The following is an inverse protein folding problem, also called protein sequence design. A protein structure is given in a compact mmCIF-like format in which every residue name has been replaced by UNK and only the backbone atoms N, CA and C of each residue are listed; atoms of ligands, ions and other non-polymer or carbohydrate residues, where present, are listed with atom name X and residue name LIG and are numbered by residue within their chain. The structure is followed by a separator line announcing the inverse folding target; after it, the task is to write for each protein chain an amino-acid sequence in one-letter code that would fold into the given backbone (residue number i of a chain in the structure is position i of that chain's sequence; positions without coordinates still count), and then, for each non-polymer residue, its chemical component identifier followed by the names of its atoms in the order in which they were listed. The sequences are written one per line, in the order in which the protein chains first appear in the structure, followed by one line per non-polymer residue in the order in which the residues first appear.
data_IF_801701215623
#
_entry.id   IF_801701215623
#
_cell.length_a   1.000
_cell.length_b   1.000
_cell.length_c   1.000
_cell.angle_alpha   90.00
_cell.angle_beta   90.00
_cell.angle_gamma   90.00
#
_symmetry.space_group_name_H-M   'P 1'
#
loop_
_entity.id
_entity.type
_entity.pdbx_description
1 polymer ?
#
# COMPACT_ATOMS: atom_id res chain seq x y z
N UNK A 1 -6.33 30.71 -12.76
CA UNK A 1 -5.29 29.84 -13.67
C UNK A 1 -3.67 30.21 -13.53
N UNK A 2 -3.24 31.45 -12.92
CA UNK A 2 -2.17 32.06 -12.92
C UNK A 2 -1.87 32.59 -14.37
N UNK A 3 -2.92 33.46 -14.91
CA UNK A 3 -2.56 34.14 -16.57
C UNK A 3 -2.11 32.57 -17.25
N UNK A 4 -2.03 31.04 -16.94
CA UNK A 4 -1.51 29.87 -17.97
C UNK A 4 -0.44 30.58 -18.43
N UNK A 5 0.31 29.76 -19.63
CA UNK A 5 2.08 29.40 -20.22
C UNK A 5 2.14 30.88 -20.83
N UNK A 6 0.82 31.76 -21.05
CA UNK A 6 1.65 33.05 -21.49
C UNK A 6 1.20 34.32 -20.74
N UNK A 7 0.94 34.42 -19.17
CA UNK A 7 1.00 34.66 -18.60
C UNK A 7 -0.09 36.03 -18.28
N UNK A 8 -1.25 35.61 -19.09
CA UNK A 8 -2.30 36.46 -20.13
C UNK A 8 -3.13 37.44 -19.34
N UNK A 9 -3.96 38.38 -19.14
CA UNK A 9 -5.07 38.84 -18.21
C UNK A 9 -6.97 38.17 -18.99
N UNK A 10 -6.56 36.96 -18.83
CA UNK A 10 -8.26 36.39 -19.33
C UNK A 10 -9.27 36.81 -18.24
N UNK A 11 -9.08 37.37 -17.85
CA UNK A 11 -10.70 37.45 -16.46
C UNK A 11 -11.08 38.72 -16.70
N UNK A 12 -12.71 38.04 -17.16
CA UNK A 12 -13.45 39.48 -16.96
C UNK A 12 -14.55 39.11 -15.78
N UNK A 13 -14.58 40.17 -14.93
CA UNK A 13 -15.36 40.40 -13.90
C UNK A 13 -16.45 41.52 -14.40
N UNK A 14 -17.49 41.53 -14.09
CA UNK A 14 -18.96 42.60 -14.06
C UNK A 14 -19.45 42.77 -12.89
N UNK A 15 -19.61 43.81 -12.13
CA UNK A 15 -20.57 43.91 -10.69
C UNK A 15 -21.22 44.52 -11.02
N UNK A 16 -23.07 44.35 -10.94
CA UNK A 16 -24.08 45.41 -10.85
C UNK A 16 -23.73 46.76 -10.06
N UNK A 17 -24.29 47.85 -10.91
CA UNK A 17 -24.07 49.19 -9.87
C UNK A 17 -24.70 48.84 -8.67
N UNK A 18 -25.71 48.72 -8.56
CA UNK A 18 -26.57 48.31 -7.16
C UNK A 18 -25.96 47.35 -6.07
N UNK A 19 -24.40 46.66 -6.60
CA UNK A 19 -23.96 45.49 -5.92
C UNK A 19 -24.74 44.14 -5.45
N UNK A 20 -25.92 44.23 -6.77
CA UNK A 20 -26.79 43.12 -6.15
C UNK A 20 -26.46 42.07 -7.00
N UNK A 21 -25.25 41.98 -7.78
CA UNK A 21 -25.05 40.56 -8.65
C UNK A 21 -23.65 40.88 -8.95
N UNK A 22 -22.78 39.47 -9.19
CA UNK A 22 -21.29 39.23 -9.86
C UNK A 22 -21.27 38.28 -10.89
N UNK A 23 -21.08 39.05 -11.74
CA UNK A 23 -20.44 37.51 -13.14
C UNK A 23 -19.33 37.94 -13.17
N UNK A 24 -18.41 36.74 -13.57
CA UNK A 24 -17.02 36.40 -13.85
C UNK A 24 -16.98 34.92 -14.87
N UNK A 25 -16.07 35.40 -15.45
CA UNK A 25 -15.40 34.40 -16.64
C UNK A 25 -14.09 34.70 -16.84
N UNK A 26 -13.47 33.50 -17.17
CA UNK A 26 -12.38 33.39 -17.78
C UNK A 26 -12.24 32.70 -19.03
N UNK A 27 -11.66 33.59 -19.80
CA UNK A 27 -11.88 33.12 -21.63
C UNK A 27 -10.97 32.38 -21.83
N UNK A 28 -10.43 31.63 -20.56
CA UNK A 28 -9.15 30.92 -21.25
C UNK A 28 -9.49 29.09 -21.29
N UNK A 29 -9.46 28.99 -22.51
CA UNK A 29 -10.64 27.54 -22.96
C UNK A 29 -10.10 26.73 -21.94
N UNK A 30 -9.02 26.23 -21.20
CA UNK A 30 -8.40 25.24 -20.59
C UNK A 30 -8.63 25.68 -18.89
N UNK A 31 -8.95 26.60 -18.77
CA UNK A 31 -9.35 27.09 -17.22
C UNK A 31 -10.70 26.97 -16.79
N UNK A 32 -11.88 26.94 -17.59
CA UNK A 32 -13.33 26.73 -17.57
C UNK A 32 -13.65 27.63 -16.16
N UNK A 33 -12.73 28.71 -15.31
CA UNK A 33 -13.51 29.26 -14.87
C UNK A 33 -14.77 30.62 -14.74
N UNK A 34 -15.79 30.07 -14.40
CA UNK A 34 -16.86 30.82 -14.56
C UNK A 34 -17.77 31.17 -13.59
N UNK A 35 -18.40 31.78 -12.85
CA UNK A 35 -19.56 31.58 -11.88
C UNK A 35 -20.64 33.27 -12.10
N UNK A 36 -21.50 33.53 -11.22
CA UNK A 36 -22.67 34.43 -11.05
C UNK A 36 -22.92 33.81 -9.56
N UNK A 37 -22.91 34.98 -8.99
CA UNK A 37 -23.22 35.62 -7.79
C UNK A 37 -24.29 36.48 -7.36
N UNK A 38 -25.81 36.09 -7.48
CA UNK A 38 -27.12 37.01 -6.97
C UNK A 38 -26.90 37.49 -5.49
N UNK A 39 -26.75 38.93 -4.74
CA UNK A 39 -27.02 39.25 -3.46
C UNK A 39 -28.25 38.69 -2.94
N UNK A 40 -27.61 37.95 -1.54
CA UNK A 40 -28.35 37.47 -0.41
C UNK A 40 -29.16 38.71 -0.12
N UNK A 41 -30.40 38.60 -0.02
CA UNK A 41 -31.63 39.17 0.87
C UNK A 41 -31.73 37.84 2.54
N UNK A 42 -31.94 38.07 3.33
CA UNK A 42 -32.12 37.29 4.52
C UNK A 42 -32.47 35.67 4.44
N UNK A 43 -31.41 35.42 5.09
CA UNK A 43 -32.16 33.94 6.31
C UNK A 43 -32.45 32.63 5.81
N UNK A 44 -31.75 32.02 4.91
CA UNK A 44 -31.92 30.28 4.65
C UNK A 44 -31.87 30.15 3.15
N UNK A 45 -30.68 29.36 3.33
CA UNK A 45 -30.84 28.61 1.85
C UNK A 45 -30.35 27.25 1.99
N UNK A 46 -31.34 26.50 1.45
CA UNK A 46 -31.58 25.09 0.71
C UNK A 46 -30.38 24.80 -0.16
N UNK A 47 -29.81 23.46 -0.07
CA UNK A 47 -28.71 22.96 -0.95
C UNK A 47 -29.53 22.88 -2.13
N UNK A 48 -28.42 23.39 -2.73
CA UNK A 48 -27.86 23.54 -4.21
C UNK A 48 -26.91 22.79 -5.05
N UNK A 49 -27.06 21.66 -5.63
CA UNK A 49 -25.66 21.30 -5.85
C UNK A 49 -24.71 22.20 -6.74
N UNK A 50 -23.34 22.23 -5.74
CA UNK A 50 -22.10 22.73 -6.56
C UNK A 50 -21.12 21.14 -6.79
N UNK A 51 -20.94 21.56 -7.87
CA UNK A 51 -19.46 20.91 -8.23
C UNK A 51 -18.41 21.27 -7.45
N UNK A 52 -17.69 20.49 -6.76
CA UNK A 52 -16.85 19.91 -5.74
C UNK A 52 -15.62 20.98 -6.44
N UNK A 53 -15.38 22.23 -5.31
CA UNK A 53 -14.39 23.04 -4.63
C UNK A 53 -13.76 22.52 -3.17
N UNK A 54 -12.95 21.71 -3.47
CA UNK A 54 -11.86 20.96 -2.64
C UNK A 54 -12.35 22.27 -1.63
N UNK A 55 -12.82 21.54 -0.76
CA UNK A 55 -12.42 22.62 1.18
C UNK A 55 -11.32 22.50 1.21
N UNK A 56 -10.71 23.39 1.30
CA UNK A 56 -9.21 23.48 2.45
C UNK A 56 -9.64 22.91 3.65
N UNK A 57 -8.88 21.85 4.07
CA UNK A 57 -8.99 21.91 5.30
C UNK A 57 -8.52 22.14 6.13
N UNK A 58 -8.73 23.14 7.04
CA UNK A 58 -7.76 23.76 8.30
C UNK A 58 -7.72 22.50 9.27
N UNK A 59 -6.63 22.54 9.14
CA UNK A 59 -5.87 21.51 10.05
C UNK A 59 -5.96 22.17 11.78
N UNK A 60 -5.95 21.99 12.76
CA UNK A 60 -5.77 22.53 14.18
C UNK A 60 -4.18 22.32 14.27
N UNK A 61 -3.91 23.82 14.90
CA UNK A 61 -2.34 23.97 15.01
C UNK A 61 -2.59 23.79 16.42
N UNK A 62 -1.29 22.37 16.97
CA UNK A 62 -1.49 22.11 18.36
C UNK A 62 0.61 22.59 18.17
N UNK A 63 0.76 22.33 19.71
CA UNK A 63 2.23 22.71 20.61
C UNK A 63 1.90 21.53 21.70
N UNK A 64 3.52 21.27 22.21
CA UNK A 64 3.65 20.58 23.01
C UNK A 64 2.98 21.06 24.11
N UNK A 65 2.75 22.34 24.42
CA UNK A 65 2.39 22.63 25.66
C UNK A 65 1.08 22.58 25.82
N UNK A 66 0.04 22.33 24.35
CA UNK A 66 -1.31 22.56 24.27
C UNK A 66 -1.49 21.33 24.42
N UNK A 67 -0.70 20.65 24.34
CA UNK A 67 -1.32 19.28 24.19
C UNK A 67 -0.51 18.62 26.04
N UNK A 68 -0.18 19.17 26.56
CA UNK A 68 0.30 18.64 27.90
C UNK A 68 1.49 17.77 27.64
N UNK A 69 2.12 17.80 26.90
CA UNK A 69 3.43 16.82 26.85
C UNK A 69 4.40 16.62 27.82
N UNK A 70 4.92 15.63 28.73
CA UNK A 70 5.75 15.65 29.79
C UNK A 70 7.50 14.80 29.21
N UNK A 71 7.86 15.14 29.64
CA UNK A 71 8.88 14.38 29.54
C UNK A 71 8.78 12.59 30.20
N UNK A 72 9.28 11.91 29.65
CA UNK A 72 8.82 10.22 29.81
C UNK A 72 9.35 10.04 31.49
N UNK A 73 8.74 9.40 32.28
CA UNK A 73 8.82 8.96 34.17
C UNK A 73 9.80 7.61 33.73
N UNK A 74 10.48 7.44 35.02
CA UNK A 74 11.19 6.22 35.24
C UNK A 74 10.42 5.24 34.77
N UNK A 75 9.41 4.84 35.11
CA UNK A 75 8.51 3.60 35.03
C UNK A 75 8.52 3.49 33.39
N UNK A 76 8.47 4.15 32.35
CA UNK A 76 8.04 4.94 30.68
C UNK A 76 9.27 4.04 30.79
N UNK A 77 10.71 4.85 30.87
CA UNK A 77 11.89 4.73 30.58
C UNK A 77 12.27 3.27 30.67
N UNK A 78 12.00 2.48 32.01
CA UNK A 78 12.39 0.88 32.30
C UNK A 78 11.12 0.17 31.30
N UNK A 79 10.04 0.79 31.00
CA UNK A 79 9.60 -0.27 29.71
C UNK A 79 9.77 0.03 28.22
N UNK A 80 10.72 0.94 28.31
CA UNK A 80 10.94 1.19 27.08
C UNK A 80 12.65 0.38 27.20
N UNK A 81 13.39 0.33 28.00
CA UNK A 81 14.79 -0.45 28.53
C UNK A 81 14.07 -1.80 28.22
N UNK A 82 13.31 -2.79 28.58
CA UNK A 82 13.31 -3.91 28.64
C UNK A 82 12.10 -4.50 26.66
N UNK A 83 12.35 -3.24 26.23
CA UNK A 83 12.12 -3.54 24.76
C UNK A 83 13.76 -3.39 23.99
N UNK A 84 14.56 -3.06 24.82
CA UNK A 84 15.76 -2.95 23.90
C UNK A 84 15.94 -1.72 23.68
N UNK A 85 14.97 -0.60 23.73
CA UNK A 85 15.14 0.77 23.49
C UNK A 85 16.05 1.71 24.19
N UNK A 86 16.73 2.56 24.10
CA UNK A 86 17.41 3.53 24.69
C UNK A 86 16.87 4.73 24.64
N UNK A 87 16.91 5.44 26.15
CA UNK A 87 17.14 6.80 26.08
C UNK A 87 17.33 7.75 25.27
N UNK A 88 18.07 7.22 24.59
CA UNK A 88 18.91 8.42 23.65
C UNK A 88 18.11 8.76 22.55
N UNK A 89 17.81 7.33 21.84
CA UNK A 89 16.50 6.86 20.53
C UNK A 89 15.58 7.44 21.07
N UNK A 90 14.74 7.38 22.23
CA UNK A 90 13.31 7.82 22.59
C UNK A 90 13.07 9.57 22.42
N UNK A 91 14.45 10.33 22.73
CA UNK A 91 15.40 11.05 22.98
C UNK A 91 14.91 11.50 21.41
N UNK A 92 15.70 11.49 20.69
CA UNK A 92 16.29 11.97 19.13
C UNK A 92 14.46 11.14 18.95
N UNK A 93 13.79 10.74 19.32
CA UNK A 93 12.38 10.66 17.80
C UNK A 93 11.32 11.53 18.75
N UNK A 94 11.78 12.40 20.33
CA UNK A 94 10.74 13.08 21.11
C UNK A 94 9.58 12.30 21.60
N UNK A 95 10.00 11.03 21.82
CA UNK A 95 9.31 10.30 22.95
C UNK A 95 8.51 11.01 23.67
N UNK A 96 7.29 10.81 23.93
CA UNK A 96 7.25 11.87 25.59
C UNK A 96 6.04 11.47 26.25
N UNK A 97 5.62 11.57 27.29
CA UNK A 97 4.32 11.15 28.18
C UNK A 97 3.14 12.24 28.29
N UNK A 98 1.82 11.58 28.37
CA UNK A 98 1.19 12.50 29.40
C UNK A 98 -0.14 12.04 30.36
N UNK A 99 -0.40 12.93 31.12
CA UNK A 99 -1.45 12.32 31.87
C UNK A 99 -3.17 12.43 31.21
N UNK A 100 -3.62 11.28 31.12
CA UNK A 100 -4.92 11.12 30.04
C UNK A 100 -5.91 10.64 31.55
N UNK A 101 -6.55 11.61 32.26
CA UNK A 101 -7.63 10.95 33.54
C UNK A 101 -6.36 10.96 34.31
N UNK A 102 -6.96 9.63 35.45
CA UNK A 102 -5.81 8.93 36.36
C UNK A 102 -4.59 7.89 35.85
N UNK A 103 -4.53 8.11 34.46
CA UNK A 103 -2.82 7.38 34.00
C UNK A 103 -2.63 8.11 32.95
N UNK A 104 -0.88 7.32 33.17
CA UNK A 104 0.43 8.20 32.38
C UNK A 104 -0.22 7.35 30.92
N UNK A 105 0.18 7.77 29.45
CA UNK A 105 -0.16 7.16 28.38
C UNK A 105 1.36 8.02 27.59
N UNK A 106 1.67 6.64 26.62
CA UNK A 106 2.77 7.25 25.74
C UNK A 106 2.11 7.81 24.62
N UNK A 107 3.27 9.16 24.60
CA UNK A 107 2.99 9.84 23.19
C UNK A 107 3.78 9.93 22.16
N UNK A 108 3.42 10.16 21.07
CA UNK A 108 4.38 10.07 19.98
C UNK A 108 4.09 11.29 18.84
N UNK A 109 5.07 12.19 19.45
CA UNK A 109 4.78 13.32 18.60
C UNK A 109 5.25 13.31 17.01
N UNK A 110 4.22 13.37 16.17
CA UNK A 110 4.45 13.81 15.21
C UNK A 110 5.27 15.17 14.35
N UNK A 111 6.40 14.99 14.05
CA UNK A 111 6.98 16.49 13.11
C UNK A 111 7.40 17.10 11.62
N UNK A 112 7.12 18.02 11.63
CA UNK A 112 7.65 18.20 9.93
C UNK A 112 8.30 19.68 10.48
N UNK A 113 9.71 19.69 10.02
CA UNK A 113 10.59 20.84 10.27
C UNK A 113 10.85 20.96 11.34
N UNK A 114 10.85 19.88 12.21
CA UNK A 114 10.63 20.57 13.94
C UNK A 114 9.34 20.58 14.75
N UNK A 115 8.25 21.24 13.68
CA UNK A 115 7.30 21.82 14.31
C UNK A 115 6.16 20.28 14.56
N UNK A 116 5.55 20.56 15.58
CA UNK A 116 3.87 19.48 15.98
C UNK A 116 3.01 19.45 15.18
N UNK A 117 2.67 18.54 14.55
CA UNK A 117 1.84 18.18 13.01
C UNK A 117 0.70 16.84 13.54
N UNK A 118 1.13 16.07 14.38
CA UNK A 118 -0.09 15.85 14.77
C UNK A 118 0.33 14.88 16.45
N UNK A 119 0.03 14.26 17.04
CA UNK A 119 0.45 12.89 18.08
C UNK A 119 -0.81 12.24 18.12
N UNK A 120 0.13 10.79 18.87
CA UNK A 120 -0.65 9.37 18.72
C UNK A 120 -0.35 9.17 20.05
N UNK A 121 -0.96 8.56 20.26
CA UNK A 121 -0.69 8.03 22.11
C UNK A 121 -1.15 6.38 22.05
N UNK A 122 -0.30 6.18 22.92
CA UNK A 122 -0.74 4.56 23.51
C UNK A 122 -0.45 4.00 24.56
N UNK A 123 -1.81 3.77 25.50
CA UNK A 123 -1.78 3.44 26.97
C UNK A 123 -1.15 2.07 26.96
N UNK A 124 -0.62 1.41 28.24
CA UNK A 124 0.07 0.17 28.68
C UNK A 124 -0.39 -1.23 28.08
N UNK A 125 -2.09 -1.04 28.19
CA UNK A 125 -2.65 -2.13 27.52
C UNK A 125 -3.08 -2.08 26.24
N UNK A 126 -1.82 -1.33 25.10
CA UNK A 126 -1.79 -1.27 23.91
C UNK A 126 -3.27 -0.62 22.75
N UNK A 127 -4.01 0.05 23.68
CA UNK A 127 -5.00 0.99 22.96
C UNK A 127 -4.23 1.99 22.32
N UNK A 128 -5.00 2.73 21.25
CA UNK A 128 -4.18 3.93 20.40
C UNK A 128 -5.20 4.53 20.32
N UNK A 129 -5.12 6.01 19.88
CA UNK A 129 -5.29 7.03 19.54
C UNK A 129 -4.50 7.81 19.15
N UNK A 130 -5.23 9.35 18.11
CA UNK A 130 -4.53 10.34 17.77
C UNK A 130 -5.24 11.48 17.93
N UNK A 131 -4.87 12.66 18.06
CA UNK A 131 -5.15 14.07 17.82
C UNK A 131 -6.43 14.18 16.94
N UNK A 132 -7.66 14.76 17.22
CA UNK A 132 -8.67 15.00 16.08
C UNK A 132 -7.88 16.22 15.23
N UNK A 133 -8.69 16.48 14.25
CA UNK A 133 -8.40 17.62 13.27
C UNK A 133 -6.95 17.54 13.02
N UNK A 134 -6.25 17.09 13.11
CA UNK A 134 -4.79 17.37 12.71
C UNK A 134 -4.07 16.92 11.14
N UNK A 135 -3.22 16.58 10.80
CA UNK A 135 -2.79 16.54 9.62
C UNK A 135 -1.99 14.79 9.17
N UNK A 136 -2.61 14.08 8.48
CA UNK A 136 -2.10 13.33 8.56
C UNK A 136 -0.22 12.85 8.13
N UNK A 137 0.54 12.49 8.75
CA UNK A 137 2.15 12.28 8.08
C UNK A 137 2.39 11.19 8.84
N UNK A 138 3.92 11.21 8.38
CA UNK A 138 4.58 9.76 9.15
C UNK A 138 5.06 10.00 10.27
N UNK A 139 5.20 8.94 10.96
CA UNK A 139 6.38 9.16 11.92
C UNK A 139 7.98 9.35 11.77
N UNK A 140 8.08 10.34 12.15
CA UNK A 140 10.06 10.58 11.91
C UNK A 140 10.15 10.98 10.65
N UNK A 141 8.83 11.70 10.13
CA UNK A 141 9.07 12.39 8.48
C UNK A 141 10.97 13.30 8.29
N UNK A 142 10.73 14.14 9.22
CA UNK A 142 12.89 14.54 9.08
C UNK A 142 13.84 13.97 8.87
N UNK A 143 13.42 12.48 9.29
CA UNK A 143 14.68 11.41 9.28
C UNK A 143 15.17 11.21 7.73
N UNK A 144 13.88 11.38 7.24
CA UNK A 144 14.10 11.16 5.64
C UNK A 144 14.13 12.13 4.47
N UNK A 145 14.53 13.57 5.22
CA UNK A 145 14.44 14.42 4.35
C UNK A 145 16.01 14.34 3.16
N UNK A 146 15.34 14.10 2.07
CA UNK A 146 17.02 14.42 1.31
C UNK A 146 17.47 12.93 0.91
N UNK A 147 16.60 11.69 1.71
CA UNK A 147 16.97 10.61 1.82
C UNK A 147 16.93 9.55 0.32
N UNK A 148 18.31 9.00 0.13
CA UNK A 148 17.42 8.46 -1.33
C UNK A 148 16.92 6.70 -0.91
N UNK A 149 17.52 6.29 -0.01
CA UNK A 149 16.92 4.83 0.78
C UNK A 149 16.45 4.83 1.95
N UNK A 150 14.81 4.56 1.96
CA UNK A 150 14.39 4.66 3.29
C UNK A 150 13.41 3.68 4.02
N UNK A 151 12.90 3.36 4.84
CA UNK A 151 12.81 2.55 5.73
C UNK A 151 11.06 2.73 6.34
N UNK A 152 10.24 1.82 5.18
CA UNK A 152 8.88 2.12 6.04
C UNK A 152 8.04 0.84 6.84
N UNK A 153 8.04 1.87 7.92
CA UNK A 153 7.58 0.12 9.27
C UNK A 153 5.86 0.62 9.84
N UNK A 154 5.52 -0.60 9.92
CA UNK A 154 4.17 -0.34 10.60
C UNK A 154 3.87 0.40 11.50
N UNK A 155 4.49 0.39 12.81
CA UNK A 155 4.40 0.47 13.94
C UNK A 155 5.45 2.01 14.76
N UNK A 156 5.38 2.59 15.49
CA UNK A 156 6.14 3.68 16.04
C UNK A 156 7.36 2.96 16.30
N UNK A 157 6.96 1.99 17.78
CA UNK A 157 7.69 1.19 18.27
C UNK A 157 8.62 0.41 17.15
N UNK A 158 8.36 -0.35 16.07
CA UNK A 158 9.16 -0.86 15.23
C UNK A 158 9.84 0.35 14.15
N UNK A 159 9.90 1.67 14.43
CA UNK A 159 10.99 3.11 14.25
C UNK A 159 12.00 3.36 14.92
N UNK A 160 11.32 2.73 16.52
CA UNK A 160 12.73 2.64 17.25
C UNK A 160 13.53 1.49 17.53
N UNK A 161 12.87 0.24 17.34
CA UNK A 161 13.65 -0.44 17.38
C UNK A 161 14.83 -0.63 15.35
N UNK A 162 14.19 0.00 14.54
CA UNK A 162 15.13 0.19 13.55
C UNK A 162 16.35 1.47 14.24
N UNK A 163 15.90 2.48 14.69
CA UNK A 163 16.89 3.45 15.14
C UNK A 163 18.02 2.70 15.97
N UNK A 164 18.16 2.00 17.00
CA UNK A 164 18.63 0.88 17.83
C UNK A 164 19.61 -0.22 16.82
N UNK A 165 19.25 -0.48 15.56
CA UNK A 165 20.13 -0.99 14.50
C UNK A 165 20.52 -0.16 13.82
N UNK A 166 20.43 1.03 13.71
CA UNK A 166 21.44 2.13 13.21
C UNK A 166 20.78 2.87 11.87
N UNK A 167 19.04 2.30 11.92
CA UNK A 167 18.42 2.81 10.14
C UNK A 167 18.05 4.03 11.08
N UNK A 168 18.16 5.02 10.74
CA UNK A 168 17.83 6.27 11.02
C UNK A 168 17.35 7.00 10.38
N UNK A 169 17.36 6.67 8.85
CA UNK A 169 16.28 6.66 7.61
C UNK A 169 14.86 5.72 6.89
N UNK A 170 14.31 5.87 8.55
CA UNK A 170 12.71 5.18 8.83
C UNK A 170 12.15 5.80 9.18
N UNK A 171 10.56 5.34 8.93
CA UNK A 171 9.62 6.09 9.62
C UNK A 171 8.64 5.16 9.26
N UNK A 172 7.09 5.38 9.95
CA UNK A 172 6.01 4.75 10.79
C UNK A 172 4.88 5.35 9.53
N UNK A 173 4.13 4.40 9.50
CA UNK A 173 2.47 4.95 9.01
C UNK A 173 1.78 5.45 10.24
N UNK A 174 1.31 6.39 10.10
CA UNK A 174 0.12 7.25 11.19
C UNK A 174 -0.93 5.56 11.71
N UNK A 175 -1.78 5.56 10.73
CA UNK A 175 -2.78 4.56 10.78
C UNK A 175 -1.97 3.23 10.11
N UNK A 176 -2.76 2.04 11.22
CA UNK A 176 -2.14 0.95 11.32
C UNK A 176 -3.05 0.05 9.81
N UNK A 177 -2.51 -1.06 9.72
CA UNK A 177 -2.44 -1.93 8.31
C UNK A 177 -3.74 -2.08 8.09
N UNK A 178 -4.81 -2.36 6.58
CA UNK A 178 -5.55 -2.48 6.37
C UNK A 178 -6.25 -4.45 6.86
N UNK A 179 -6.92 -4.71 6.99
CA UNK A 179 -7.46 -6.06 6.84
C UNK A 179 -7.08 -7.02 5.42
N UNK A 180 -7.44 -6.18 4.66
CA UNK A 180 -7.14 -6.56 2.89
C UNK A 180 -6.80 -5.77 2.20
N UNK A 181 -5.84 -6.12 0.81
CA UNK A 181 -5.81 -5.03 -0.25
C UNK A 181 -7.35 -5.20 -1.39
N UNK A 182 -7.29 -3.45 -1.20
CA UNK A 182 -8.33 -2.77 -2.08
C UNK A 182 -8.52 -3.59 -3.49
N UNK A 183 -9.14 -4.26 -3.97
CA UNK A 183 -9.54 -4.98 -5.21
C UNK A 183 -9.96 -4.21 -6.30
N UNK A 184 -10.28 -2.95 -6.14
CA UNK A 184 -10.13 -1.55 -6.94
C UNK A 184 -8.70 -0.62 -7.17
N UNK A 185 -9.03 -0.12 -8.69
CA UNK A 185 -7.96 0.85 -8.81
C UNK A 185 -7.74 1.91 -7.43
N UNK A 186 -6.66 2.62 -7.54
CA UNK A 186 -6.11 3.74 -6.74
C UNK A 186 -6.65 4.57 -7.12
N UNK A 187 -7.37 4.90 -6.19
CA UNK A 187 -8.19 6.55 -5.99
C UNK A 187 -7.52 7.58 -6.39
N UNK A 188 -7.79 8.60 -7.13
CA UNK A 188 -7.10 10.15 -7.11
C UNK A 188 -6.58 10.54 -5.87
N UNK A 189 -5.46 11.21 -5.71
CA UNK A 189 -4.77 11.10 -4.86
C UNK A 189 -6.08 12.22 -3.68
N UNK A 190 -6.30 12.98 -3.54
CA UNK A 190 -7.78 13.55 -3.24
C UNK A 190 -8.96 13.02 -2.19
N UNK A 191 -8.71 11.65 -3.28
CA UNK A 191 -10.05 10.59 -2.97
C UNK A 191 -9.57 9.64 -1.53
N UNK A 192 -8.30 9.48 -1.42
CA UNK A 192 -7.74 8.71 -0.82
C UNK A 192 -7.58 9.03 0.57
N UNK A 193 -8.46 8.88 1.13
CA UNK A 193 -8.42 9.60 2.46
C UNK A 193 -7.98 8.82 3.70
N UNK A 194 -7.32 7.19 3.76
CA UNK A 194 -7.02 6.56 4.31
C UNK A 194 -5.44 6.40 4.05
N UNK A 195 -4.75 6.60 2.96
CA UNK A 195 -3.53 6.76 2.66
C UNK A 195 -2.89 8.15 2.48
N UNK A 196 -3.95 8.81 3.20
CA UNK A 196 -3.85 10.79 2.75
C UNK A 196 -2.06 11.17 3.31
N UNK A 197 -1.40 10.18 4.40
CA UNK A 197 -0.45 10.40 4.60
C UNK A 197 0.59 10.33 3.74
N UNK A 198 0.68 9.36 2.85
CA UNK A 198 1.17 9.45 1.88
C UNK A 198 1.53 10.93 0.88
N UNK A 199 0.31 11.02 0.66
CA UNK A 199 -0.20 12.77 -0.34
C UNK A 199 0.66 13.64 0.57
N UNK A 200 0.20 13.70 1.85
CA UNK A 200 1.18 14.79 2.90
C UNK A 200 2.27 14.73 2.70
N UNK A 201 3.43 13.53 2.41
CA UNK A 201 4.28 13.20 2.52
C UNK A 201 5.29 12.96 0.99
N UNK A 202 4.43 13.62 0.22
CA UNK A 202 4.19 13.22 -1.34
C UNK A 202 5.99 13.47 -1.54
N UNK A 203 6.41 14.88 -1.09
CA UNK A 203 7.89 15.50 -1.56
C UNK A 203 9.02 14.85 -1.10
N UNK A 204 8.60 14.16 0.06
CA UNK A 204 9.70 13.69 0.90
C UNK A 204 10.01 12.02 0.17
N UNK A 205 8.87 11.40 0.06
CA UNK A 205 8.76 10.23 -0.84
C UNK A 205 9.38 9.97 -1.79
N UNK A 206 9.14 10.97 -3.06
CA UNK A 206 9.48 10.84 -4.28
C UNK A 206 10.72 11.51 -4.55
N UNK A 207 11.66 11.67 -3.79
CA UNK A 207 13.41 11.62 -3.55
C UNK A 207 14.02 10.40 -3.28
N UNK A 208 13.25 9.41 -2.83
CA UNK A 208 13.73 7.72 -2.78
C UNK A 208 13.16 7.23 -3.69
N UNK A 209 14.99 6.68 -3.75
CA UNK A 209 15.21 5.69 -4.87
C UNK A 209 14.74 4.31 -4.65
N UNK A 210 14.89 4.25 -3.33
CA UNK A 210 14.52 2.74 -2.72
C UNK A 210 13.53 2.75 -1.13
N UNK A 211 12.77 2.52 -1.42
CA UNK A 211 11.60 1.80 -0.39
C UNK A 211 12.08 0.65 0.00
N UNK A 212 12.45 0.38 1.61
CA UNK A 212 12.17 -0.87 1.89
C UNK A 212 10.84 -0.81 3.47
N UNK A 213 10.06 -1.94 2.40
CA UNK A 213 8.63 -2.45 3.07
C UNK A 213 8.52 -3.26 4.64
N UNK A 214 9.13 -2.79 5.71
CA UNK A 214 8.97 -3.64 6.94
C UNK A 214 8.31 -3.45 7.88
N UNK A 215 7.16 -4.02 6.83
CA UNK A 215 5.67 -3.55 8.18
C UNK A 215 5.66 -5.57 8.91
N UNK A 216 4.73 -5.51 9.28
CA UNK A 216 4.39 -6.97 10.08
C UNK A 216 4.23 -8.30 9.22
N UNK A 217 4.77 -9.40 10.04
CA UNK A 217 4.74 -11.16 8.85
C UNK A 217 3.57 -10.99 8.84
N UNK A 218 2.42 -10.64 9.13
CA UNK A 218 1.03 -10.68 9.52
C UNK A 218 0.05 -10.73 8.49
N UNK A 219 -1.02 -10.96 8.27
CA UNK A 219 -1.95 -10.75 7.07
C UNK A 219 -2.18 -9.69 6.63
N UNK A 220 -2.58 -8.60 7.82
CA UNK A 220 -2.71 -7.65 7.75
C UNK A 220 -1.33 -6.50 7.20
N UNK A 221 -0.04 -6.36 7.56
CA UNK A 221 1.16 -6.12 7.29
C UNK A 221 0.87 -6.35 6.18
N UNK A 222 1.10 -7.73 5.37
CA UNK A 222 0.87 -7.72 3.75
C UNK A 222 0.47 -7.15 2.88
N UNK A 223 -1.01 -6.87 3.82
CA UNK A 223 -2.02 -6.34 2.80
C UNK A 223 -1.49 -4.62 2.86
N UNK A 224 -0.72 -4.08 4.15
CA UNK A 224 -0.41 -2.85 4.18
C UNK A 224 0.75 -2.50 2.95
N UNK A 225 2.35 -3.38 2.92
CA UNK A 225 3.02 -3.73 2.09
C UNK A 225 2.66 -3.49 0.96
N UNK A 226 1.41 -4.22 0.34
CA UNK A 226 1.08 -3.95 -0.86
C UNK A 226 -0.01 -2.99 -1.36
N UNK A 227 -0.67 -2.18 -0.12
CA UNK A 227 -1.25 -0.92 -0.51
C UNK A 227 -0.39 0.34 -0.40
N UNK A 228 1.02 -0.19 0.45
CA UNK A 228 2.26 0.95 -0.41
C UNK A 228 3.10 0.70 -1.18
N UNK A 229 3.14 -0.61 -1.73
CA UNK A 229 3.86 -0.80 -2.94
C UNK A 229 3.05 0.02 -4.24
N UNK A 230 1.54 -0.26 -3.90
CA UNK A 230 0.85 0.35 -5.34
C UNK A 230 0.74 1.68 -5.52
N UNK A 231 1.26 2.63 -4.18
CA UNK A 231 1.17 3.98 -4.44
C UNK A 231 2.16 4.41 -4.56
N UNK A 232 3.29 3.85 -3.91
CA UNK A 232 4.61 4.25 -4.11
C UNK A 232 5.41 3.96 -5.48
N UNK A 233 5.14 2.62 -6.19
CA UNK A 233 5.43 2.17 -7.37
C UNK A 233 6.53 0.89 -6.72
N UNK A 234 5.93 -0.24 -7.42
CA UNK A 234 6.58 -1.42 -7.12
C UNK A 234 8.17 -1.54 -7.27
N UNK A 235 8.46 -0.76 -8.48
CA UNK A 235 9.69 -0.86 -9.17
C UNK A 235 10.79 -0.33 -8.29
N UNK A 236 10.09 0.58 -7.11
CA UNK A 236 11.46 1.08 -5.88
C UNK A 236 10.98 0.09 -4.62
N UNK A 237 10.55 -0.55 -4.64
CA UNK A 237 10.18 -1.14 -3.40
C UNK A 237 10.92 -2.43 -3.06
N UNK A 238 11.28 -2.59 -1.68
CA UNK A 238 11.81 -3.70 -1.55
C UNK A 238 10.97 -4.14 -0.15
N UNK A 239 10.77 -5.36 0.34
CA UNK A 239 10.07 -6.13 1.55
C UNK A 239 11.18 -6.84 2.19
N UNK A 240 11.26 -6.71 3.73
CA UNK A 240 11.74 -7.16 4.40
C UNK A 240 10.86 -8.73 4.52
N UNK A 241 11.67 -9.96 4.52
CA UNK A 241 11.25 -10.96 5.36
C UNK A 241 11.55 -11.27 6.98
N UNK A 242 10.68 -11.28 7.95
CA UNK A 242 11.71 -11.55 9.33
C UNK A 242 11.44 -13.03 9.36
N UNK A 243 12.44 -13.28 9.74
CA UNK A 243 13.19 -14.43 10.06
C UNK A 243 12.32 -15.57 10.91
N UNK A 244 12.94 -16.85 10.76
CA UNK A 244 12.15 -17.73 11.28
C UNK A 244 12.07 -17.70 13.18
N UNK A 245 11.80 -17.81 13.66
CA UNK A 245 11.48 -17.67 15.08
C UNK A 245 11.42 -19.46 15.82
N UNK A 246 10.71 -20.54 15.35
CA UNK A 246 10.87 -21.43 14.95
C UNK A 246 10.92 -22.62 13.61
N UNK A 247 10.30 -23.49 14.07
CA UNK A 247 10.17 -24.02 12.47
C UNK A 247 8.93 -23.91 11.93
N UNK A 248 7.94 -22.96 12.57
CA UNK A 248 6.36 -22.78 12.27
C UNK A 248 5.91 -21.29 12.03
N UNK A 249 7.01 -20.32 13.29
CA UNK A 249 6.56 -19.20 13.07
C UNK A 249 7.64 -18.53 12.93
N UNK A 250 7.32 -17.28 12.15
CA UNK A 250 8.44 -16.44 12.23
C UNK A 250 8.62 -14.97 12.99
N UNK A 251 9.47 -14.49 13.28
CA UNK A 251 9.33 -13.30 13.78
C UNK A 251 7.99 -11.95 13.28
N UNK A 252 7.49 -11.58 14.29
CA UNK A 252 6.56 -10.42 13.70
C UNK A 252 7.23 -9.39 12.97
N UNK A 253 7.28 -8.71 14.12
CA UNK A 253 7.93 -7.08 13.41
C UNK A 253 9.09 -6.88 14.11
N UNK A 254 9.83 -5.44 13.56
CA UNK A 254 11.14 -4.93 13.65
C UNK A 254 11.68 -4.84 15.55
N UNK A 255 11.02 -4.51 16.04
CA UNK A 255 10.87 -4.54 17.37
C UNK A 255 10.93 -6.46 18.60
N UNK A 256 10.42 -7.32 17.84
CA UNK A 256 10.54 -8.64 18.14
C UNK A 256 11.59 -9.40 17.80
N UNK A 257 12.40 -8.67 16.69
CA UNK A 257 13.30 -9.55 16.44
C UNK A 257 14.45 -8.23 17.11
N UNK A 258 14.96 -7.06 17.14
CA UNK A 258 15.49 -6.36 17.96
C UNK A 258 15.79 -6.79 19.58
N UNK A 259 15.03 -7.10 19.91
CA UNK A 259 14.54 -8.28 21.56
C UNK A 259 15.02 -9.46 22.03
N UNK A 260 14.81 -10.67 20.50
CA UNK A 260 15.33 -11.56 20.73
C UNK A 260 16.70 -11.63 19.64
N UNK A 261 16.87 -10.97 18.84
CA UNK A 261 18.41 -11.53 17.80
C UNK A 261 19.19 -9.88 18.40
N UNK A 262 18.90 -8.90 18.48
CA UNK A 262 19.71 -7.77 19.03
C UNK A 262 19.61 -7.08 17.34
N UNK A 263 20.39 -5.83 17.60
CA UNK A 263 20.60 -4.73 16.38
C UNK A 263 21.63 -5.19 15.39
N UNK A 264 22.65 -5.90 15.14
CA UNK A 264 23.27 -6.09 14.39
C UNK A 264 22.64 -7.33 13.14
N UNK A 265 21.52 -7.97 13.71
CA UNK A 265 20.90 -8.97 12.94
C UNK A 265 19.84 -8.08 12.24
N UNK A 266 19.10 -7.51 13.31
CA UNK A 266 17.78 -6.89 12.87
C UNK A 266 18.63 -5.58 11.33
N UNK A 267 19.64 -5.08 11.95
CA UNK A 267 20.64 -4.34 10.54
C UNK A 267 20.70 -5.09 9.30
N UNK A 268 21.20 -6.67 9.38
CA UNK A 268 21.67 -7.45 8.10
C UNK A 268 20.15 -7.86 7.73
N UNK A 269 19.05 -7.95 8.42
CA UNK A 269 17.82 -8.29 7.58
C UNK A 269 17.59 -7.23 6.91
N UNK A 270 17.46 -6.29 7.26
CA UNK A 270 16.55 -5.11 6.53
C UNK A 270 18.09 -4.65 5.21
N UNK A 271 19.32 -5.16 5.49
CA UNK A 271 20.15 -4.89 4.11
C UNK A 271 19.70 -5.89 2.88
N UNK A 272 19.68 -7.30 3.42
CA UNK A 272 18.89 -8.23 2.88
C UNK A 272 17.49 -8.55 2.48
N UNK A 273 17.03 -7.07 2.33
CA UNK A 273 15.36 -7.02 1.55
C UNK A 273 15.32 -7.30 0.14
N UNK A 274 14.20 -7.56 0.11
CA UNK A 274 14.33 -8.60 -1.65
C UNK A 274 13.24 -7.29 -2.19
N UNK A 275 13.41 -7.65 -3.91
CA UNK A 275 12.84 -6.70 -4.55
C UNK A 275 11.61 -6.68 -4.01
N UNK A 276 10.31 -6.17 -4.09
CA UNK A 276 9.20 -6.51 -4.32
C UNK A 276 8.87 -6.45 -5.87
N UNK A 277 7.98 -8.28 -5.42
CA UNK A 277 7.09 -8.72 -6.72
C UNK A 277 6.57 -7.83 -7.40
N UNK A 278 6.93 -7.53 -8.69
CA UNK A 278 6.28 -7.25 -9.41
C UNK A 278 5.80 -8.26 -10.91
N UNK A 279 4.14 -8.23 -10.82
CA UNK A 279 3.39 -8.74 -11.65
C UNK A 279 3.91 -9.16 -12.59
N UNK A 280 3.96 -10.43 -13.38
CA UNK A 280 4.73 -10.68 -14.64
C UNK A 280 6.03 -10.34 -14.48
N UNK A 281 6.88 -10.45 -13.84
CA UNK A 281 8.58 -9.94 -13.59
C UNK A 281 8.76 -11.33 -12.96
N UNK A 282 9.94 -12.30 -13.45
CA UNK A 282 10.20 -13.45 -12.47
C UNK A 282 11.20 -13.78 -12.77
N UNK A 283 11.80 -13.85 -11.89
CA UNK A 283 13.64 -14.72 -11.95
C UNK A 283 13.44 -15.80 -12.29
N UNK A 284 14.24 -16.43 -13.50
CA UNK A 284 14.86 -17.55 -13.92
C UNK A 284 14.84 -19.04 -12.82
N UNK A 285 15.41 -18.45 -11.78
CA UNK A 285 15.62 -19.04 -10.84
C UNK A 285 15.04 -19.68 -10.11
N UNK A 286 13.07 -18.96 -10.14
CA UNK A 286 12.08 -19.49 -9.37
C UNK A 286 11.33 -20.94 -10.44
N UNK A 287 11.75 -20.62 -11.48
CA UNK A 287 11.29 -22.15 -12.13
C UNK A 287 12.27 -23.22 -12.10
N UNK A 288 13.63 -22.94 -11.22
CA UNK A 288 14.55 -24.52 -11.65
C UNK A 288 13.54 -25.37 -10.77
N UNK A 289 12.65 -25.40 -10.34
CA UNK A 289 12.23 -26.69 -9.40
C UNK A 289 11.33 -27.25 -10.59
N UNK A 290 10.09 -26.62 -11.26
CA UNK A 290 9.55 -26.61 -12.68
C UNK A 290 10.50 -27.43 -13.72
N UNK A 291 11.17 -26.87 -14.22
CA UNK A 291 11.99 -27.15 -15.05
C UNK A 291 12.89 -28.13 -14.78
N UNK A 292 13.08 -28.48 -13.51
CA UNK A 292 14.12 -29.93 -13.55
C UNK A 292 13.09 -30.85 -13.30
N UNK A 293 11.70 -30.94 -12.52
CA UNK A 293 10.45 -31.71 -12.76
C UNK A 293 10.16 -31.89 -13.95
N UNK A 294 10.05 -31.20 -14.81
CA UNK A 294 9.86 -31.21 -16.24
C UNK A 294 10.82 -31.84 -17.09
N UNK A 295 12.35 -31.97 -16.87
CA UNK A 295 13.30 -32.52 -17.38
C UNK A 295 13.18 -33.96 -16.86
N UNK A 296 12.54 -34.30 -15.49
CA UNK A 296 13.20 -35.68 -14.80
C UNK A 296 11.75 -36.33 -15.19
N UNK A 297 10.67 -36.05 -15.83
CA UNK A 297 9.17 -36.41 -15.80
C UNK A 297 8.74 -36.92 -14.83
N UNK A 298 8.78 -35.48 -13.42
CA UNK A 298 8.25 -35.64 -12.21
C UNK A 298 6.77 -35.39 -12.00
N UNK A 299 6.87 -34.23 -12.89
CA UNK A 299 5.41 -33.84 -13.05
C UNK A 299 4.50 -34.15 -13.78
N UNK A 300 2.91 -35.01 -14.13
CA UNK A 300 2.61 -36.05 -15.29
C UNK A 300 2.05 -35.82 -15.99
N UNK A 301 1.22 -35.22 -16.62
CA UNK A 301 0.86 -35.15 -17.99
C UNK A 301 1.66 -34.70 -19.17
N UNK A 302 2.95 -34.23 -18.76
CA UNK A 302 3.74 -33.41 -19.52
C UNK A 302 4.19 -33.18 -20.88
N UNK A 303 4.07 -34.89 -20.90
CA UNK A 303 3.88 -35.28 -22.73
C UNK A 303 2.36 -35.27 -23.53
N UNK A 304 1.66 -34.91 -22.85
CA UNK A 304 0.15 -35.32 -23.33
C UNK A 304 -0.96 -36.31 -22.70
N UNK A 305 -1.86 -36.79 -22.49
CA UNK A 305 -2.72 -38.29 -22.96
C UNK A 305 -2.84 -38.94 -24.22
N UNK A 306 -2.57 -39.91 -24.16
CA UNK A 306 -3.04 -40.58 -25.19
C UNK A 306 -4.28 -40.29 -25.71
N UNK A 307 -4.38 -40.47 -27.01
CA UNK A 307 -5.65 -39.85 -27.86
C UNK A 307 -6.46 -41.62 -27.75
N UNK A 308 -5.85 -42.48 -27.32
CA UNK A 308 -6.91 -43.89 -27.93
C UNK A 308 -5.88 -44.34 -29.12
N UNK A 309 -5.67 -43.60 -30.08
CA UNK A 309 -5.15 -43.90 -31.51
C UNK A 309 -3.76 -43.84 -31.61
N UNK A 310 -3.17 -45.09 -31.60
CA UNK A 310 -1.47 -45.56 -31.64
C UNK A 310 -1.44 -44.85 -32.70
N UNK A 311 -1.95 -44.70 -34.16
CA UNK A 311 -1.29 -44.09 -34.88
C UNK A 311 -1.38 -42.39 -35.00
N UNK A 312 -2.16 -41.76 -33.93
CA UNK A 312 -1.99 -40.50 -34.17
C UNK A 312 -1.46 -40.09 -32.60
N UNK A 313 -1.56 -40.85 -31.59
CA UNK A 313 -0.21 -40.61 -30.71
C UNK A 313 1.37 -40.09 -30.70
N UNK A 314 1.77 -40.75 -31.62
CA UNK A 314 2.91 -40.62 -32.53
C UNK A 314 3.17 -39.02 -33.24
N UNK A 315 2.11 -38.19 -32.82
CA UNK A 315 2.06 -36.91 -34.17
C UNK A 315 1.05 -36.06 -32.46
N UNK A 316 0.27 -36.70 -32.30
CA UNK A 316 -0.57 -35.45 -30.89
C UNK A 316 -1.14 -36.45 -29.95
N UNK A 317 -0.77 -35.88 -28.35
CA UNK A 317 -1.72 -36.44 -27.27
C UNK A 317 -2.17 -35.18 -26.85
N UNK A 318 -3.00 -35.52 -25.74
CA UNK A 318 -4.21 -34.40 -25.35
C UNK A 318 -3.78 -34.11 -24.19
N UNK A 319 -2.73 -32.49 -23.95
CA UNK A 319 -2.22 -31.87 -23.36
C UNK A 319 -3.43 -30.62 -22.27
N UNK A 320 -3.31 -30.65 -21.11
CA UNK A 320 -4.20 -30.31 -20.17
C UNK A 320 -3.65 -28.43 -20.12
N UNK A 321 -4.81 -27.87 -20.74
CA UNK A 321 -4.47 -26.42 -20.52
C UNK A 321 -3.56 -25.93 -22.03
N UNK A 322 -3.99 -26.99 -23.29
CA UNK A 322 -4.22 -26.49 -24.61
C UNK A 322 -5.52 -26.25 -24.82
N UNK A 323 -5.29 -25.11 -26.09
CA UNK A 323 -6.32 -25.40 -27.30
C UNK A 323 -5.55 -25.89 -28.24
N UNK A 324 -7.03 -27.33 -28.65
CA UNK A 324 -7.12 -28.12 -29.47
C UNK A 324 -7.87 -27.90 -30.53
N UNK A 325 -7.43 -27.46 -31.68
CA UNK A 325 -8.23 -27.08 -32.53
C UNK A 325 -8.46 -27.99 -33.49
N UNK A 326 -9.99 -28.03 -34.00
CA UNK A 326 -10.22 -29.77 -35.15
C UNK A 326 -10.98 -28.69 -35.92
N UNK A 327 -10.38 -29.23 -37.35
CA UNK A 327 -10.76 -29.01 -38.44
C UNK A 327 -11.09 -29.55 -39.71
N UNK A 328 -12.07 -29.49 -40.70
CA UNK A 328 -11.81 -30.66 -41.76
C UNK A 328 -13.31 -30.12 -42.57
N UNK A 329 -13.69 -30.72 -43.80
CA UNK A 329 -14.43 -30.82 -45.12
C UNK A 329 -15.76 -30.71 -44.16
N UNK A 330 -17.08 -29.98 -44.59
CA UNK A 330 -18.33 -30.32 -44.08
C UNK A 330 -18.65 -31.88 -44.04
N UNK A 331 -19.14 -32.21 -43.14
CA UNK A 331 -19.77 -33.80 -43.11
C UNK A 331 -18.60 -34.85 -43.30
N UNK A 332 -17.46 -34.57 -42.90
CA UNK A 332 -16.12 -35.40 -42.55
C UNK A 332 -16.07 -36.29 -41.60
N UNK A 333 -17.22 -35.83 -40.52
CA UNK A 333 -17.24 -36.57 -39.10
C UNK A 333 -16.27 -35.62 -38.09
N UNK A 334 -16.23 -34.89 -38.13
CA UNK A 334 -15.87 -34.37 -37.01
C UNK A 334 -16.23 -34.24 -36.12
N UNK A 335 -17.74 -33.94 -35.84
CA UNK A 335 -18.61 -34.03 -34.10
C UNK A 335 -17.96 -35.48 -34.02
N UNK A 336 -18.13 -36.77 -34.10
CA UNK A 336 -18.23 -38.23 -34.20
C UNK A 336 -16.34 -38.58 -33.83
N UNK A 337 -15.63 -37.67 -34.42
CA UNK A 337 -14.14 -38.07 -33.94
C UNK A 337 -14.05 -37.58 -32.63
N UNK A 338 -14.40 -36.17 -32.47
CA UNK A 338 -14.06 -35.16 -31.09
C UNK A 338 -14.85 -36.50 -30.19
N UNK A 339 -16.73 -36.71 -30.51
CA UNK A 339 -16.55 -37.48 -29.49
C UNK A 339 -16.15 -38.72 -29.01
N UNK A 340 -15.70 -39.50 -29.78
CA UNK A 340 -14.62 -40.48 -30.13
C UNK A 340 -13.48 -40.06 -29.08
N UNK A 341 -13.11 -39.53 -29.34
CA UNK A 341 -11.48 -38.91 -28.15
C UNK A 341 -11.94 -38.76 -27.04
N UNK A 342 -13.54 -37.88 -26.53
CA UNK A 342 -13.70 -37.08 -25.14
C UNK A 342 -14.16 -38.60 -24.59
N UNK A 343 -14.37 -39.72 -25.28
CA UNK A 343 -14.76 -41.03 -24.70
C UNK A 343 -13.52 -41.79 -24.35
N UNK A 344 -12.64 -41.59 -25.06
CA UNK A 344 -11.16 -42.52 -25.25
C UNK A 344 -10.42 -41.81 -23.98
N UNK A 345 -10.65 -40.26 -23.43
CA UNK A 345 -10.08 -39.75 -22.51
C UNK A 345 -11.34 -40.42 -21.22
N UNK A 346 -12.20 -40.06 -21.14
CA UNK A 346 -12.85 -40.37 -19.73
C UNK A 346 -12.74 -41.62 -19.17
N UNK A 347 -12.63 -42.47 -20.51
CA UNK A 347 -12.00 -44.03 -20.06
C UNK A 347 -10.40 -44.25 -19.55
N UNK A 348 -9.72 -43.76 -20.12
CA UNK A 348 -8.18 -43.88 -19.88
C UNK A 348 -7.60 -43.13 -18.59
N UNK A 349 -8.28 -41.86 -18.64
CA UNK A 349 -7.76 -41.32 -17.62
C UNK A 349 -8.51 -40.52 -16.88
N UNK A 350 -10.08 -41.07 -16.66
CA UNK A 350 -11.10 -40.15 -15.67
C UNK A 350 -11.20 -39.00 -16.44
N UNK A 351 -11.21 -38.17 -17.23
CA UNK A 351 -11.61 -36.79 -17.37
C UNK A 351 -13.29 -36.80 -18.08
N UNK A 352 -13.46 -35.65 -17.24
CA UNK A 352 -14.89 -35.44 -17.18
C UNK A 352 -14.87 -34.17 -17.97
N UNK A 353 -15.96 -33.72 -18.93
CA UNK A 353 -16.19 -33.26 -20.37
C UNK A 353 -17.49 -31.83 -20.46
N UNK A 354 -17.22 -30.74 -20.20
CA UNK A 354 -18.34 -29.84 -20.67
C UNK A 354 -18.58 -29.92 -21.90
N UNK A 355 -19.82 -29.93 -22.61
CA UNK A 355 -20.43 -29.87 -23.44
C UNK A 355 -20.85 -28.76 -24.00
N UNK A 356 -20.77 -27.92 -25.38
CA UNK A 356 -21.30 -26.95 -25.70
C UNK A 356 -21.44 -26.82 -27.72
N UNK A 357 -22.66 -27.88 -27.52
CA UNK A 357 -23.08 -27.90 -29.14
C UNK A 357 -23.58 -27.07 -29.57
N UNK A 358 -23.75 -25.93 -29.86
CA UNK A 358 -24.46 -25.13 -31.00
C UNK A 358 -25.36 -25.31 -32.11
N UNK A 359 -24.75 -26.46 -32.47
CA UNK A 359 -25.58 -27.15 -34.02
C UNK A 359 -26.43 -28.23 -33.29
N UNK A 360 -25.91 -29.17 -32.64
CA UNK A 360 -26.79 -30.54 -31.77
C UNK A 360 -28.03 -29.61 -31.21
N UNK A 361 -29.31 -30.08 -30.62
CA UNK A 361 -30.22 -29.69 -30.24
C UNK A 361 -30.47 -30.63 -28.76
#
# INVERSE_FOLDING_TARGET
CQGGDSEEKSLSLFITQDGGSALWQCFRGKCGWKGHMPAFADGKLSYGKSVGTSRVMQYREITEMSLELEPLSSELLAYFSERMISEETLRRNGVMQREYGDQIVIAFPYRRNGRLVSCKYRDVTKKFWQEKDTEKILYGLDDIMDEKDIIIVEGEMDKLAMEEAGCRNCVSVPDGAPQSVSPKDLPLEEKDTKYQYLWNCKDYLEKASRIILATDGDRAGQALAEELARRLGRERCWRVRWPKKNEVDHFKDANEVLMYLGPGVLKEIVEKAEFYPIRGLFNFRDYFDEIDAYYHRTLGYEFGVSTGWKALDAYYNVLPGELTIVTGIPNSGKSEWIDALLCNLSKSVGWNFALCSMENK
#
